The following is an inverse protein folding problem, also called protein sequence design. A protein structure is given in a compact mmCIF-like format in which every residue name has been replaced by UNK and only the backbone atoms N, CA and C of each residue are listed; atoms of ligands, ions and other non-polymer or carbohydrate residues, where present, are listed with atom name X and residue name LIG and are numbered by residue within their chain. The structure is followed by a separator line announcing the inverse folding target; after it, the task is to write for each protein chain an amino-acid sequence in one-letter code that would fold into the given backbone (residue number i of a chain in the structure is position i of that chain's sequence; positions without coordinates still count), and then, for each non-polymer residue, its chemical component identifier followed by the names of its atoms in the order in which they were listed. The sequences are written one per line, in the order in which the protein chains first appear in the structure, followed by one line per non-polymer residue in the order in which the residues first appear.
data_IF_604407914825
#
_entry.id   IF_604407914825
#
_cell.length_a   1.000
_cell.length_b   1.000
_cell.length_c   1.000
_cell.angle_alpha   90.00
_cell.angle_beta   90.00
_cell.angle_gamma   90.00
#
_symmetry.space_group_name_H-M   'P 1'
#
loop_
_entity.id
_entity.type
_entity.pdbx_description
1 polymer ?
#
# COMPACT_ATOMS: atom_id res chain seq x y z
N UNK A 1 19.02 35.81 26.53
CA UNK A 1 19.83 34.45 26.02
C UNK A 1 18.74 33.99 24.77
N UNK A 2 19.38 34.33 23.64
CA UNK A 2 18.31 34.44 22.39
C UNK A 2 18.32 32.54 21.82
N UNK A 3 17.01 31.97 21.79
CA UNK A 3 16.77 30.92 21.29
C UNK A 3 17.20 30.46 19.62
N UNK A 4 17.48 29.67 19.39
CA UNK A 4 18.27 29.39 18.12
C UNK A 4 17.25 29.23 17.11
N UNK A 5 16.51 30.51 16.26
CA UNK A 5 16.00 29.92 15.23
C UNK A 5 15.94 29.04 14.08
N UNK A 6 15.59 27.84 14.38
CA UNK A 6 15.54 26.67 13.44
C UNK A 6 14.94 27.39 12.01
N UNK A 7 14.85 28.14 11.36
CA UNK A 7 14.39 28.62 9.62
C UNK A 7 14.78 26.56 9.50
N UNK A 8 13.94 25.90 9.17
CA UNK A 8 14.03 24.78 8.63
C UNK A 8 14.36 25.35 6.82
N UNK A 9 15.34 25.26 5.77
CA UNK A 9 15.78 24.77 4.66
C UNK A 9 14.63 24.53 4.16
N UNK A 10 13.62 25.02 2.95
CA UNK A 10 12.95 24.47 2.28
C UNK A 10 13.59 23.32 1.79
N UNK A 11 13.11 22.58 1.05
CA UNK A 11 13.94 20.91 0.17
C UNK A 11 14.21 21.54 -0.80
N UNK A 12 15.92 21.28 -0.94
CA UNK A 12 16.50 21.57 -1.98
C UNK A 12 15.87 21.06 -3.44
N UNK A 13 15.27 21.52 -4.37
CA UNK A 13 14.65 21.22 -5.36
C UNK A 13 15.87 20.42 -6.17
N UNK A 14 16.40 19.72 -6.13
CA UNK A 14 16.60 18.47 -7.42
C UNK A 14 17.31 17.62 -7.02
N UNK A 15 16.34 16.78 -6.00
CA UNK A 15 16.20 15.22 -6.22
C UNK A 15 15.62 14.46 -7.16
N UNK A 16 16.44 13.77 -8.30
CA UNK A 16 16.27 13.10 -9.17
C UNK A 16 14.91 12.50 -8.90
N UNK A 17 14.05 12.52 -10.21
CA UNK A 17 12.45 11.81 -9.93
C UNK A 17 13.04 10.54 -10.63
N UNK A 18 14.23 9.59 -10.90
CA UNK A 18 14.48 8.37 -10.35
C UNK A 18 15.34 7.47 -8.89
N UNK A 19 15.49 8.57 -8.13
CA UNK A 19 15.62 8.38 -6.75
C UNK A 19 14.67 7.78 -5.53
N UNK A 20 14.92 6.02 -5.46
CA UNK A 20 14.29 5.45 -4.58
C UNK A 20 13.94 6.05 -2.93
N UNK A 21 12.95 6.48 -2.73
CA UNK A 21 12.43 6.96 -1.29
C UNK A 21 12.28 6.01 -0.70
N UNK A 22 11.89 5.05 -0.95
CA UNK A 22 11.88 3.37 0.01
C UNK A 22 12.76 2.13 -1.14
N UNK A 23 13.49 1.02 -0.59
CA UNK A 23 13.88 0.28 -0.72
C UNK A 23 14.00 -0.67 -0.08
N UNK A 24 12.80 -1.98 -0.30
CA UNK A 24 12.53 -3.26 0.22
C UNK A 24 12.95 -4.31 -0.56
N UNK A 25 14.19 -4.83 0.05
CA UNK A 25 14.75 -6.07 -0.44
C UNK A 25 15.19 -7.05 0.57
N UNK A 26 14.65 -8.24 -0.28
CA UNK A 26 14.47 -9.67 0.14
C UNK A 26 13.48 -9.66 1.53
N UNK A 27 13.26 -9.10 1.43
CA UNK A 27 11.94 -8.85 2.96
C UNK A 27 11.04 -10.42 3.05
N UNK A 28 11.18 -10.70 4.26
CA UNK A 28 10.79 -11.99 4.54
C UNK A 28 9.82 -11.69 6.26
N UNK A 29 8.99 -12.22 6.53
CA UNK A 29 8.00 -12.55 7.51
C UNK A 29 7.38 -13.65 8.02
N UNK A 30 7.79 -14.42 8.46
CA UNK A 30 7.18 -15.92 9.43
C UNK A 30 6.35 -15.54 10.57
N UNK A 31 5.10 -15.69 10.73
CA UNK A 31 4.75 -16.08 11.91
C UNK A 31 4.63 -17.58 12.59
N UNK A 32 5.18 -17.81 13.74
CA UNK A 32 5.16 -18.41 14.56
C UNK A 32 3.89 -19.17 15.15
N UNK A 33 3.38 -20.48 14.65
CA UNK A 33 1.80 -20.89 15.56
C UNK A 33 2.30 -20.74 17.28
N UNK A 34 1.09 -20.36 18.52
CA UNK A 34 1.41 -20.25 19.41
C UNK A 34 1.35 -21.62 19.97
N UNK A 35 1.52 -22.81 19.45
CA UNK A 35 1.59 -24.25 19.94
C UNK A 35 2.88 -24.89 18.66
N UNK A 36 3.71 -23.90 18.41
CA UNK A 36 4.90 -24.37 17.25
C UNK A 36 4.65 -24.65 16.42
N UNK A 37 4.24 -25.68 16.04
CA UNK A 37 3.61 -26.97 14.68
C UNK A 37 3.30 -26.10 13.54
N UNK A 38 3.04 -25.13 13.36
CA UNK A 38 3.12 -23.91 11.73
C UNK A 38 3.86 -23.14 11.39
N UNK A 39 4.68 -22.93 10.66
CA UNK A 39 4.81 -21.76 10.59
C UNK A 39 4.30 -21.10 9.19
N UNK A 40 3.71 -20.03 9.10
CA UNK A 40 3.39 -19.30 8.02
C UNK A 40 3.91 -18.13 7.36
N UNK A 41 4.41 -18.25 6.34
CA UNK A 41 5.51 -17.23 5.53
C UNK A 41 4.65 -16.43 5.01
N UNK A 42 4.63 -15.31 5.90
CA UNK A 42 3.82 -14.26 5.08
C UNK A 42 3.95 -13.57 4.35
N UNK A 43 4.86 -12.84 4.44
CA UNK A 43 5.87 -12.39 3.24
C UNK A 43 7.41 -12.81 3.07
N UNK A 44 7.57 -13.37 1.93
CA UNK A 44 9.19 -14.58 1.71
C UNK A 44 9.73 -14.27 0.21
N UNK A 45 10.73 -13.03 0.79
CA UNK A 45 11.80 -12.29 -0.25
C UNK A 45 10.87 -11.40 -1.50
N UNK A 46 10.29 -10.15 -0.73
CA UNK A 46 9.72 -9.42 -1.88
C UNK A 46 10.79 -8.47 -1.43
N UNK A 47 10.94 -8.08 -2.46
CA UNK A 47 11.89 -7.01 -2.92
C UNK A 47 11.10 -6.09 -4.43
N UNK A 48 11.16 -4.76 -4.26
CA UNK A 48 10.75 -3.07 -5.08
C UNK A 48 11.58 -2.07 -4.31
N UNK A 49 11.43 -1.19 -5.07
CA UNK A 49 11.77 0.20 -4.62
C UNK A 49 10.41 1.16 -5.17
N UNK A 50 10.53 2.37 -4.60
CA UNK A 50 9.43 3.18 -4.56
C UNK A 50 10.39 4.56 -5.10
N UNK A 51 10.12 5.14 -6.00
CA UNK A 51 10.01 6.37 -6.06
C UNK A 51 9.62 7.59 -5.28
N UNK A 52 10.35 8.25 -5.56
CA UNK A 52 10.00 9.91 -5.15
C UNK A 52 8.16 10.48 -5.62
N UNK A 53 7.56 10.21 -5.17
CA UNK A 53 6.27 11.33 -5.75
C UNK A 53 5.44 9.99 -6.85
N UNK A 54 6.17 8.33 -6.45
CA UNK A 54 5.60 7.79 -7.23
C UNK A 54 4.32 7.19 -6.40
N UNK A 55 3.64 6.15 -7.00
CA UNK A 55 2.43 5.55 -6.26
C UNK A 55 2.53 4.27 -6.89
N UNK A 56 2.98 3.43 -5.93
CA UNK A 56 3.23 1.61 -6.33
C UNK A 56 1.75 0.66 -6.01
N UNK A 57 0.94 0.33 -6.94
CA UNK A 57 -0.20 -0.59 -6.47
C UNK A 57 0.62 -1.90 -6.11
N UNK A 58 0.09 -2.24 -4.56
CA UNK A 58 0.71 -3.92 -4.74
C UNK A 58 -0.99 -5.10 -4.10
N UNK A 59 -1.05 -5.49 -5.87
CA UNK A 59 -2.15 -6.15 -5.69
C UNK A 59 -2.29 -7.83 -5.79
N UNK A 60 -3.41 -8.12 -5.41
CA UNK A 60 -3.03 -9.68 -4.90
C UNK A 60 -4.62 -10.19 -4.14
N UNK A 61 -4.90 -11.31 -4.27
CA UNK A 61 -5.67 -11.79 -3.28
C UNK A 61 -5.78 -11.82 -1.62
N UNK A 62 -7.32 -11.96 -1.33
CA UNK A 62 -7.22 -11.44 0.21
C UNK A 62 -5.82 -13.09 1.16
N UNK A 63 -4.92 -12.53 1.90
CA UNK A 63 -4.20 -13.31 2.89
C UNK A 63 -2.85 -13.32 1.95
N UNK A 64 -2.29 -13.06 0.74
CA UNK A 64 -1.18 -12.96 -0.04
C UNK A 64 0.04 -12.82 0.34
N UNK A 65 -0.11 -11.56 1.88
CA UNK A 65 0.85 -11.07 2.48
C UNK A 65 0.95 -9.31 2.30
N UNK A 66 0.19 -8.54 1.47
CA UNK A 66 0.27 -6.99 1.36
C UNK A 66 -0.03 -6.42 2.61
N UNK A 67 -0.76 -6.36 3.44
CA UNK A 67 -1.10 -5.81 4.64
C UNK A 67 0.15 -6.42 5.35
N UNK A 68 0.80 -7.30 5.68
CA UNK A 68 2.10 -7.64 6.45
C UNK A 68 3.11 -7.29 5.82
N UNK A 69 3.55 -6.29 4.55
CA UNK A 69 4.68 -6.42 3.75
C UNK A 69 3.95 -4.31 4.28
N UNK A 70 2.99 -3.79 3.98
CA UNK A 70 2.29 -2.90 4.81
C UNK A 70 2.79 -2.04 6.37
N UNK A 71 2.67 -3.47 7.07
CA UNK A 71 2.64 -3.21 8.40
C UNK A 71 4.30 -3.45 8.73
N UNK A 72 5.67 -4.26 8.11
CA UNK A 72 6.52 -4.10 8.03
C UNK A 72 7.18 -2.79 7.97
N UNK A 73 7.12 -2.24 6.60
CA UNK A 73 6.89 -0.92 5.85
C UNK A 73 7.00 0.45 7.04
N UNK A 74 5.82 0.20 7.94
CA UNK A 74 5.59 1.16 8.95
C UNK A 74 6.38 0.32 9.87
N UNK A 75 7.13 -0.54 10.42
CA UNK A 75 7.43 -0.76 11.40
C UNK A 75 6.27 -1.08 12.47
N UNK A 76 5.18 -1.69 12.59
CA UNK A 76 4.50 -2.22 13.25
C UNK A 76 4.99 -3.60 13.68
N UNK A 77 5.01 -4.65 12.99
CA UNK A 77 5.88 -5.59 12.84
C UNK A 77 7.64 -5.48 12.78
N UNK A 78 8.29 -6.74 13.26
CA UNK A 78 9.61 -6.17 12.75
C UNK A 78 9.91 -8.02 11.84
N UNK A 79 11.12 -7.59 10.63
CA UNK A 79 10.73 -8.51 9.81
C UNK A 79 11.65 -9.58 10.13
N UNK A 80 11.61 -10.82 9.87
CA UNK A 80 12.29 -11.88 10.21
C UNK A 80 13.66 -12.27 9.45
N UNK A 81 13.61 -11.38 7.84
CA UNK A 81 14.77 -11.24 7.31
C UNK A 81 14.87 -9.83 6.54
N UNK A 82 15.29 -9.45 5.54
CA UNK A 82 15.75 -8.30 4.86
C UNK A 82 16.50 -7.20 5.24
N UNK A 83 15.63 -6.13 4.03
CA UNK A 83 16.07 -4.75 4.59
C UNK A 83 14.89 -3.90 4.00
N UNK A 84 14.47 -3.14 4.93
CA UNK A 84 13.60 -1.85 4.51
C UNK A 84 14.29 0.04 4.97
N UNK A 85 14.47 -0.01 3.62
CA UNK A 85 15.55 2.07 3.61
C UNK A 85 14.38 2.97 3.04
N UNK A 86 14.07 4.00 4.13
CA UNK A 86 13.45 5.17 3.66
C UNK A 86 14.42 5.88 3.68
N UNK A 87 14.12 6.96 2.61
CA UNK A 87 15.02 8.17 2.43
C UNK A 87 16.14 8.18 3.07
N UNK A 88 17.18 6.53 2.90
CA UNK A 88 18.49 6.67 3.20
C UNK A 88 18.92 6.06 4.65
N UNK A 89 17.14 5.64 5.03
CA UNK A 89 17.49 5.46 7.26
C UNK A 89 17.07 4.15 6.54
N UNK A 90 17.62 2.96 6.85
CA UNK A 90 17.95 1.30 7.41
C UNK A 90 17.15 1.34 8.66
N UNK A 91 16.20 0.63 8.24
CA UNK A 91 15.19 0.66 9.59
C UNK A 91 15.58 -0.52 10.81
N UNK A 92 16.59 -1.24 10.26
CA UNK A 92 17.20 -2.31 11.62
C UNK A 92 17.64 -1.93 12.43
N UNK A 93 18.21 -0.21 12.25
CA UNK A 93 19.16 0.00 13.27
C UNK A 93 18.82 1.05 14.16
N UNK A 94 17.64 1.69 13.58
CA UNK A 94 16.64 2.86 14.43
C UNK A 94 16.93 3.00 15.80
N UNK A 95 17.27 4.40 16.30
CA UNK A 95 17.60 4.34 17.86
C UNK A 95 16.21 5.12 18.26
N UNK A 96 15.70 5.29 19.17
CA UNK A 96 14.17 6.12 19.88
C UNK A 96 14.03 7.15 18.98
N UNK A 97 14.86 8.07 18.90
CA UNK A 97 15.14 9.41 18.31
C UNK A 97 14.59 9.22 16.74
N UNK A 98 15.39 8.35 15.97
CA UNK A 98 15.52 8.17 14.73
C UNK A 98 13.44 7.34 14.71
N UNK A 99 13.37 6.33 15.41
CA UNK A 99 12.10 5.65 15.21
C UNK A 99 10.79 7.05 14.80
N UNK A 100 10.95 7.67 16.10
CA UNK A 100 9.94 8.67 16.40
C UNK A 100 9.82 9.65 15.16
N UNK A 101 11.10 9.99 14.42
CA UNK A 101 11.16 10.71 13.04
C UNK A 101 10.82 9.96 11.90
N UNK A 102 11.17 8.78 11.87
CA UNK A 102 10.91 7.38 10.78
C UNK A 102 9.00 7.33 11.13
N UNK A 103 8.43 7.60 12.01
CA UNK A 103 7.01 7.46 12.52
C UNK A 103 5.97 8.61 11.85
N UNK A 104 7.03 10.05 11.79
CA UNK A 104 6.45 11.17 10.93
C UNK A 104 6.17 10.99 9.58
N UNK A 105 7.87 10.79 8.88
CA UNK A 105 7.95 10.38 7.61
C UNK A 105 7.21 9.61 6.69
N UNK A 106 6.95 8.27 7.38
CA UNK A 106 5.94 7.27 6.94
C UNK A 106 4.85 6.93 7.84
N UNK A 107 3.64 7.29 6.56
CA UNK A 107 2.04 7.34 8.10
C UNK A 107 1.64 6.38 6.90
N UNK A 108 0.14 5.64 7.59
CA UNK A 108 -0.89 4.41 7.11
C UNK A 108 -2.48 5.11 7.04
N UNK A 109 -3.08 4.77 6.21
CA UNK A 109 -4.18 4.88 5.96
C UNK A 109 -4.54 3.71 5.93
N UNK A 110 -5.67 3.20 7.53
CA UNK A 110 -6.01 1.95 7.53
C UNK A 110 -7.19 1.14 6.72
N UNK A 111 -7.21 0.21 6.63
CA UNK A 111 -8.65 -0.63 6.08
C UNK A 111 -9.82 0.03 6.56
N UNK A 112 -9.86 0.13 8.10
CA UNK A 112 -11.21 0.64 8.97
C UNK A 112 -10.39 1.91 9.06
N UNK A 113 -11.52 3.10 8.85
CA UNK A 113 -11.46 4.14 9.28
C UNK A 113 -11.84 4.12 10.86
N UNK A 114 -12.85 3.38 11.19
CA UNK A 114 -13.57 3.04 12.29
C UNK A 114 -12.28 2.81 13.69
N UNK A 115 -11.57 1.67 13.04
CA UNK A 115 -11.00 1.26 14.03
C UNK A 115 -9.47 1.83 14.39
N UNK A 116 -9.68 3.05 13.72
CA UNK A 116 -8.20 4.02 13.59
C UNK A 116 -8.27 5.26 14.33
N UNK A 117 -9.58 5.38 14.54
CA UNK A 117 -9.85 6.92 15.66
C UNK A 117 -10.87 6.36 16.84
N UNK A 118 -10.23 6.93 17.94
CA UNK A 118 -11.09 7.17 19.15
C UNK A 118 -12.73 7.26 19.19
N UNK A 119 -13.52 6.69 19.03
CA UNK A 119 -14.60 7.27 18.78
C UNK A 119 -15.54 7.64 20.19
N UNK A 120 -14.53 8.30 21.02
CA UNK A 120 -14.64 9.11 22.12
C UNK A 120 -14.11 10.45 22.13
N UNK A 121 -13.40 10.95 21.16
CA UNK A 121 -12.43 11.96 20.79
C UNK A 121 -13.62 12.72 19.59
N UNK A 122 -13.41 14.31 19.64
CA UNK A 122 -14.18 14.66 18.34
C UNK A 122 -13.26 14.95 17.41
N UNK A 123 -13.86 14.96 16.14
CA UNK A 123 -12.44 15.52 14.95
C UNK A 123 -11.65 16.22 15.20
N UNK A 124 -11.73 17.13 15.95
CA UNK A 124 -10.54 18.10 16.40
C UNK A 124 -9.67 17.47 16.96
N UNK A 125 -10.05 16.83 17.97
CA UNK A 125 -8.96 16.11 18.92
C UNK A 125 -7.89 15.07 18.31
N UNK A 126 -9.14 13.92 17.57
CA UNK A 126 -8.40 13.34 16.70
C UNK A 126 -7.59 13.74 15.74
N UNK A 127 -7.52 14.65 15.32
CA UNK A 127 -6.61 15.64 14.09
C UNK A 127 -5.34 16.73 14.89
N UNK A 128 -5.80 16.69 16.02
CA UNK A 128 -4.75 17.72 17.36
C UNK A 128 -3.75 16.48 17.67
N UNK A 129 -4.08 15.15 18.43
CA UNK A 129 -3.26 14.70 18.68
C UNK A 129 -2.30 13.87 18.13
N UNK A 130 -1.87 13.96 16.56
CA UNK A 130 -0.48 13.52 16.08
C UNK A 130 0.06 14.83 15.88
N UNK A 131 -0.06 15.85 15.73
CA UNK A 131 0.78 17.32 16.00
C UNK A 131 1.24 17.42 17.81
N UNK A 132 0.37 17.07 18.85
CA UNK A 132 0.68 17.38 19.86
C UNK A 132 1.64 16.38 20.48
N UNK A 133 1.35 14.87 19.94
CA UNK A 133 2.97 13.59 19.71
C UNK A 133 4.38 13.81 19.58
N UNK A 134 4.02 14.92 18.35
CA UNK A 134 4.92 15.78 17.76
C UNK A 134 5.53 16.69 17.82
N UNK A 135 5.05 17.20 18.80
CA UNK A 135 5.42 18.64 19.31
C UNK A 135 5.28 19.98 18.06
N UNK A 136 4.18 19.34 17.38
CA UNK A 136 4.23 20.69 16.47
C UNK A 136 3.51 21.29 16.64
N UNK A 137 3.30 22.98 16.50
CA UNK A 137 2.50 23.79 16.88
C UNK A 137 2.80 24.38 18.49
N UNK A 138 3.40 25.30 18.75
CA UNK A 138 3.83 25.46 20.05
C UNK A 138 2.69 26.08 21.18
N UNK A 139 1.68 26.75 20.27
CA UNK A 139 0.03 26.80 20.75
C UNK A 139 -1.07 25.94 20.39
N UNK A 140 -2.30 26.15 20.65
CA UNK A 140 -3.38 25.33 20.70
C UNK A 140 -4.15 26.65 19.49
N UNK A 141 -3.84 27.64 19.40
CA UNK A 141 -4.00 27.87 18.01
C UNK A 141 -2.95 27.83 16.75
N UNK A 142 -1.93 27.70 17.01
CA UNK A 142 -1.32 26.88 15.75
C UNK A 142 -1.55 26.08 15.10
N UNK A 143 -1.85 25.09 16.42
CA UNK A 143 -2.58 23.25 16.28
C UNK A 143 -3.66 23.61 14.90
N UNK A 144 -4.24 24.06 15.72
CA UNK A 144 -5.70 24.62 15.04
C UNK A 144 -5.82 24.91 13.41
N UNK A 145 -4.96 25.85 13.35
CA UNK A 145 -4.96 26.10 11.40
C UNK A 145 -4.15 24.90 10.56
N UNK A 146 -3.42 24.16 11.63
CA UNK A 146 -2.63 23.25 10.79
C UNK A 146 -3.62 22.09 10.59
N UNK A 147 -4.70 21.65 11.81
CA UNK A 147 -6.22 21.07 11.62
C UNK A 147 -6.87 21.76 10.54
N UNK A 148 -7.33 22.97 10.56
CA UNK A 148 -8.43 23.64 9.43
C UNK A 148 -7.86 23.82 7.83
N UNK A 149 -6.82 23.18 7.54
CA UNK A 149 -5.14 23.40 6.17
C UNK A 149 -5.55 21.58 6.28
N UNK A 150 -5.22 21.00 7.37
CA UNK A 150 -5.52 19.53 6.54
C UNK A 150 -6.89 18.90 6.00
N UNK A 151 -8.27 19.89 6.90
CA UNK A 151 -9.64 19.41 6.70
C UNK A 151 -9.63 19.97 5.27
N UNK A 152 -8.86 21.50 4.80
CA UNK A 152 -9.48 21.91 3.10
C UNK A 152 -8.61 20.89 2.28
N UNK A 153 -7.86 20.40 2.75
CA UNK A 153 -7.39 19.38 1.61
C UNK A 153 -7.77 18.35 1.27
N UNK A 154 -8.79 17.22 2.34
CA UNK A 154 -9.46 16.60 2.43
C UNK A 154 -10.86 17.13 1.67
N UNK A 155 -11.34 18.14 1.97
CA UNK A 155 -12.31 18.91 1.06
C UNK A 155 -13.72 18.41 2.25
N UNK A 156 -13.18 18.52 3.61
CA UNK A 156 -14.07 18.54 4.77
C UNK A 156 -14.09 20.19 4.80
N UNK A 157 -15.23 21.27 4.21
CA UNK A 157 -15.19 22.48 4.29
C UNK A 157 -16.63 22.94 4.07
N UNK A 158 -17.32 23.51 5.05
CA UNK A 158 -15.75 24.62 6.20
C UNK A 158 -15.83 23.36 7.36
N UNK A 159 -14.35 23.56 7.95
CA UNK A 159 -14.06 22.44 8.68
C UNK A 159 -14.56 22.43 10.08
N UNK A 160 -15.47 23.93 10.74
CA UNK A 160 -16.25 24.28 11.96
C UNK A 160 -17.65 23.58 11.64
N UNK A 161 -18.14 23.09 10.83
CA UNK A 161 -18.92 22.15 10.62
C UNK A 161 -19.01 20.55 11.33
N UNK A 162 -17.28 20.24 10.86
CA UNK A 162 -17.29 18.72 11.54
C UNK A 162 -16.31 18.63 12.68
N UNK A 163 -15.43 19.67 13.40
CA UNK A 163 -14.50 19.98 14.40
C UNK A 163 -15.24 19.50 15.76
N UNK A 164 -16.51 19.55 15.76
CA UNK A 164 -17.30 19.22 17.48
C UNK A 164 -17.82 17.66 16.70
N UNK A 165 -17.52 17.18 15.86
CA UNK A 165 -18.48 16.05 15.89
C UNK A 165 -17.53 14.81 16.55
N UNK A 166 -18.27 13.79 16.75
CA UNK A 166 -17.67 12.21 16.77
C UNK A 166 -17.24 11.43 15.52
N UNK A 167 -16.44 10.75 15.37
CA UNK A 167 -16.68 10.10 14.33
C UNK A 167 -17.51 9.03 14.06
N UNK A 168 -18.83 8.72 14.77
CA UNK A 168 -20.16 8.19 14.15
C UNK A 168 -21.05 8.86 14.04
N UNK A 169 -20.71 10.29 14.29
CA UNK A 169 -21.95 10.83 13.40
C UNK A 169 -21.21 11.29 11.36
N UNK A 170 -20.71 10.90 11.01
CA UNK A 170 -19.66 10.94 9.73
C UNK A 170 -20.24 9.84 9.14
N UNK A 171 -20.29 10.29 7.69
CA UNK A 171 -20.49 8.80 6.58
C UNK A 171 -18.92 8.07 6.44
N UNK A 172 -19.10 7.50 6.16
CA UNK A 172 -17.69 6.33 5.35
C UNK A 172 -16.99 7.29 4.82
N UNK A 173 -17.17 7.39 3.46
CA UNK A 173 -16.70 8.66 3.28
C UNK A 173 -15.79 9.35 3.63
N UNK A 174 -17.16 10.69 4.55
CA UNK A 174 -16.34 11.71 5.35
C UNK A 174 -14.99 11.32 6.52
N UNK A 175 -15.91 9.66 7.26
CA UNK A 175 -14.55 9.86 8.12
C UNK A 175 -12.81 9.04 7.15
N UNK A 176 -13.15 8.25 6.50
CA UNK A 176 -12.16 8.24 5.16
C UNK A 176 -11.35 9.60 4.96
N UNK A 177 -11.93 10.71 4.42
CA UNK A 177 -11.15 11.90 4.72
C UNK A 177 -10.62 12.45 5.95
N UNK A 178 -11.61 12.34 6.69
CA UNK A 178 -10.60 12.39 8.42
C UNK A 178 -9.56 11.89 8.78
N UNK A 179 -9.84 10.36 8.28
CA UNK A 179 -8.65 9.58 8.42
C UNK A 179 -7.36 9.79 7.68
N UNK A 180 -7.59 10.31 6.29
CA UNK A 180 -6.61 11.28 5.56
C UNK A 180 -6.01 12.08 6.02
N UNK A 181 -6.89 13.80 6.32
CA UNK A 181 -6.06 14.48 6.72
C UNK A 181 -5.29 13.92 8.32
N UNK A 182 -5.56 12.98 9.00
CA UNK A 182 -5.24 12.86 10.30
C UNK A 182 -3.49 12.10 9.52
N UNK A 183 -3.47 11.59 8.73
CA UNK A 183 -2.20 10.69 8.39
C UNK A 183 -1.41 12.31 7.35
N UNK A 184 -2.26 13.30 7.01
CA UNK A 184 -1.41 14.42 6.29
C UNK A 184 -0.98 15.77 7.02
N UNK A 185 -1.70 15.50 8.36
CA UNK A 185 -1.64 16.20 9.02
C UNK A 185 0.38 16.69 9.52
N UNK A 186 1.00 15.63 9.33
CA UNK A 186 2.60 15.42 9.68
C UNK A 186 3.04 15.29 8.23
N UNK A 187 2.75 15.64 7.48
CA UNK A 187 3.69 16.31 6.03
C UNK A 187 4.16 14.98 5.62
N UNK A 188 3.75 13.78 5.69
CA UNK A 188 4.54 12.36 5.83
C UNK A 188 5.38 12.54 3.89
N UNK A 189 6.42 11.50 3.91
CA UNK A 189 7.06 11.36 2.63
C UNK A 189 6.49 10.42 2.05
N UNK A 190 6.36 9.17 2.72
CA UNK A 190 5.42 8.06 2.21
C UNK A 190 4.39 7.68 2.63
N UNK A 191 2.84 7.28 2.04
CA UNK A 191 1.61 7.03 2.84
C UNK A 191 1.68 5.23 2.41
N UNK A 192 1.39 4.48 3.48
CA UNK A 192 1.13 3.23 3.12
C UNK A 192 -0.70 3.44 3.25
N UNK A 193 -0.95 3.24 2.04
CA UNK A 193 -2.87 3.15 2.15
C UNK A 193 -3.14 1.45 2.31
N UNK A 194 -3.94 1.07 3.06
CA UNK A 194 -4.24 -0.66 3.11
C UNK A 194 -5.59 -0.49 2.93
N UNK A 195 -6.29 -0.68 1.74
CA UNK A 195 -7.31 -0.65 1.11
C UNK A 195 -8.11 0.17 1.96
N UNK A 196 -7.87 1.57 1.14
CA UNK A 196 -8.50 2.22 1.84
C UNK A 196 -9.77 2.68 1.23
N UNK A 197 -10.17 2.08 0.26
CA UNK A 197 -11.58 2.10 -0.44
C UNK A 197 -12.52 1.32 -0.38
N UNK A 198 -11.91 0.06 0.36
CA UNK A 198 -12.45 -1.09 0.49
C UNK A 198 -14.07 -1.19 1.33
N UNK A 199 -14.17 -0.18 2.34
CA UNK A 199 -15.44 0.13 3.08
C UNK A 199 -16.15 0.68 3.12
N UNK A 200 -16.07 1.47 1.29
CA UNK A 200 -16.98 2.68 1.11
C UNK A 200 -17.99 1.89 -0.12
N UNK A 201 -18.60 2.97 -0.30
CA UNK A 201 -19.94 3.09 -1.11
C UNK A 201 -19.44 2.98 -2.47
N UNK A 202 -19.45 2.23 -3.51
CA UNK A 202 -18.59 2.43 -5.24
C UNK A 202 -19.06 3.96 -5.61
N UNK A 203 -20.22 4.56 -5.87
CA UNK A 203 -19.96 6.11 -5.98
C UNK A 203 -18.50 6.59 -5.48
N UNK A 204 -18.49 6.50 -3.82
CA UNK A 204 -17.63 7.54 -3.19
C UNK A 204 -16.22 6.88 -3.28
N UNK A 205 -15.88 5.58 -3.60
CA UNK A 205 -14.56 4.93 -4.02
C UNK A 205 -13.73 6.24 -4.77
N UNK A 206 -14.64 6.77 -6.14
CA UNK A 206 -14.06 7.29 -7.36
C UNK A 206 -13.54 8.27 -6.81
N UNK A 207 -14.13 9.61 -6.27
CA UNK A 207 -13.61 10.83 -5.40
C UNK A 207 -12.96 10.54 -4.23
N UNK A 208 -12.46 9.72 -3.55
CA UNK A 208 -11.85 9.61 -2.28
C UNK A 208 -9.85 8.99 -3.71
N UNK A 209 -10.50 7.86 -4.04
CA UNK A 209 -9.01 7.80 -4.95
C UNK A 209 -8.47 8.89 -6.03
N UNK A 210 -9.84 10.05 -6.66
CA UNK A 210 -9.39 11.35 -7.22
C UNK A 210 -8.76 12.18 -5.96
N UNK A 211 -9.34 12.22 -5.22
CA UNK A 211 -8.64 13.07 -3.62
C UNK A 211 -7.49 12.79 -3.49
N UNK A 212 -7.26 11.57 -3.11
CA UNK A 212 -5.93 11.00 -3.06
C UNK A 212 -4.80 11.01 -3.88
N UNK A 213 -5.13 11.19 -5.59
CA UNK A 213 -4.56 11.25 -6.15
C UNK A 213 -4.41 13.08 -6.31
N UNK A 214 -5.02 14.09 -6.08
CA UNK A 214 -4.80 15.35 -6.15
C UNK A 214 -4.03 15.42 -5.19
N UNK A 215 -3.87 15.18 -3.86
CA UNK A 215 -3.19 15.42 -2.67
C UNK A 215 -1.41 15.23 -3.18
N UNK A 216 -1.56 13.61 -3.39
CA UNK A 216 -0.11 13.40 -3.86
C UNK A 216 0.28 14.40 -4.92
N UNK A 217 -0.13 14.48 -5.89
CA UNK A 217 0.32 15.51 -6.60
C UNK A 217 0.75 17.06 -6.28
N UNK A 218 -0.45 17.52 -5.75
CA UNK A 218 0.25 18.68 -4.92
C UNK A 218 0.94 18.83 -3.25
N UNK A 219 1.45 17.48 -3.11
CA UNK A 219 2.40 17.83 -1.75
C UNK A 219 3.46 16.62 -2.37
N UNK A 220 3.70 16.46 -3.54
CA UNK A 220 4.68 15.27 -4.15
C UNK A 220 4.69 14.11 -3.00
N UNK A 221 4.03 13.42 -2.76
CA UNK A 221 3.93 12.10 -1.60
C UNK A 221 4.27 10.99 -2.55
N UNK A 222 4.54 9.76 -1.83
CA UNK A 222 4.93 8.76 -2.29
C UNK A 222 3.73 7.57 -1.77
N UNK A 223 3.05 6.90 -2.42
CA UNK A 223 2.45 5.93 -2.21
C UNK A 223 2.80 4.48 -2.10
N UNK A 224 2.60 3.77 -1.68
CA UNK A 224 2.62 2.38 -1.29
C UNK A 224 0.74 1.55 -1.26
N UNK A 225 0.13 1.59 -2.38
CA UNK A 225 -1.24 1.37 -2.62
C UNK A 225 -1.85 -0.11 -2.44
N UNK A 226 -2.06 -0.49 -1.24
CA UNK A 226 -2.60 -1.90 -1.00
C UNK A 226 -3.78 -2.50 -1.52
N UNK A 227 -4.39 -3.12 -2.11
CA UNK A 227 -5.93 -3.55 -2.89
C UNK A 227 -6.00 -4.88 -3.50
N UNK A 228 -6.82 -5.46 -3.17
CA UNK A 228 -7.53 -6.36 -3.88
C UNK A 228 -8.22 -6.83 -5.45
N UNK A 229 -8.34 -4.74 -5.33
CA UNK A 229 -9.07 -4.45 -6.66
C UNK A 229 -8.23 -4.36 -7.70
N UNK A 230 -7.66 -4.74 -8.48
CA UNK A 230 -6.80 -4.41 -9.87
C UNK A 230 -7.39 -3.04 -10.51
N UNK A 231 -8.97 -3.45 -10.63
CA UNK A 231 -9.19 -1.67 -11.41
C UNK A 231 -8.84 -0.68 -10.31
N UNK A 232 -8.79 -0.59 -9.56
CA UNK A 232 -8.79 0.82 -8.68
C UNK A 232 -7.32 0.54 -8.68
N UNK A 233 -6.39 -0.47 -8.52
CA UNK A 233 -4.85 0.16 -8.93
C UNK A 233 -4.58 0.08 -10.31
N UNK A 234 -5.59 -0.16 -11.40
CA UNK A 234 -5.37 0.59 -12.68
C UNK A 234 -5.34 1.99 -12.71
N UNK A 235 -6.44 2.54 -11.97
CA UNK A 235 -6.62 4.03 -11.98
C UNK A 235 -5.96 4.98 -11.23
N UNK A 236 -5.31 4.42 -9.88
CA UNK A 236 -4.97 4.88 -9.13
C UNK A 236 -2.94 4.94 -9.05
N UNK A 237 -2.78 3.91 -9.41
CA UNK A 237 -1.04 3.19 -9.80
C UNK A 237 -0.44 4.04 -10.59
N UNK A 238 0.95 4.21 -10.89
CA UNK A 238 1.99 4.38 -11.89
C UNK A 238 2.43 3.10 -12.22
N UNK A 239 2.93 2.35 -10.89
CA UNK A 239 3.52 0.97 -11.17
C UNK A 239 2.38 0.02 -10.24
N UNK A 240 2.62 -1.21 -10.48
CA UNK A 240 1.72 -2.58 -10.08
C UNK A 240 2.55 -3.45 -9.80
N UNK A 241 2.64 -4.02 -8.63
CA UNK A 241 3.15 -5.00 -7.93
C UNK A 241 2.22 -6.14 -7.93
N UNK A 242 2.02 -7.22 -8.17
CA UNK A 242 1.19 -8.34 -7.52
C UNK A 242 1.73 -9.38 -7.38
N UNK A 243 1.29 -9.74 -5.88
CA UNK A 243 1.61 -10.50 -4.77
C UNK A 243 0.72 -12.13 -4.98
N UNK A 244 1.41 -12.96 -4.76
CA UNK A 244 0.93 -14.40 -5.00
C UNK A 244 1.67 -14.86 -3.62
N UNK A 245 0.78 -15.13 -2.59
CA UNK A 245 1.29 -16.15 -1.18
C UNK A 245 2.59 -15.86 -0.49
N UNK A 246 2.59 -14.80 -0.56
CA UNK A 246 3.73 -13.87 0.54
C UNK A 246 4.85 -13.52 -1.08
N UNK A 247 4.71 -13.81 -2.46
CA UNK A 247 6.14 -13.23 -3.57
C UNK A 247 5.30 -12.46 -4.13
N UNK A 248 6.37 -11.23 -4.95
CA UNK A 248 5.78 -10.73 -6.37
C UNK A 248 5.85 -11.56 -7.24
N UNK A 249 5.06 -11.76 -8.37
CA UNK A 249 5.08 -12.80 -9.12
C UNK A 249 4.83 -12.15 -10.47
N UNK A 250 4.89 -10.74 -10.38
CA UNK A 250 4.71 -9.50 -11.61
C UNK A 250 4.92 -8.27 -11.05
N UNK A 251 5.45 -7.52 -12.26
CA UNK A 251 5.85 -5.96 -11.34
C UNK A 251 6.42 -5.43 -12.34
N UNK A 252 5.54 -3.98 -12.78
CA UNK A 252 5.72 -3.16 -13.99
C UNK A 252 5.25 -1.74 -13.99
N UNK A 253 5.15 -1.19 -15.57
CA UNK A 253 4.73 0.15 -14.90
C UNK A 253 2.83 -0.26 -15.41
N UNK A 254 1.83 0.35 -15.24
CA UNK A 254 0.11 0.45 -14.82
C UNK A 254 -0.33 -0.40 -16.27
N UNK A 255 0.34 0.12 -17.59
CA UNK A 255 0.06 -0.16 -18.72
C UNK A 255 0.63 -1.33 -19.00
N UNK A 256 1.99 -2.06 -18.73
CA UNK A 256 2.37 -3.07 -19.12
C UNK A 256 1.80 -4.73 -17.95
N UNK A 257 1.48 -4.17 -16.55
CA UNK A 257 1.02 -5.16 -15.75
C UNK A 257 -0.68 -5.37 -16.37
N UNK A 258 -1.25 -4.41 -17.12
CA UNK A 258 -3.00 -4.38 -17.30
C UNK A 258 -3.22 -4.88 -18.44
N UNK A 259 -2.41 -4.02 -19.45
CA UNK A 259 -2.78 -4.16 -21.00
C UNK A 259 -1.98 -5.44 -21.55
N UNK A 260 -0.69 -5.86 -21.10
CA UNK A 260 0.07 -6.73 -20.94
C UNK A 260 0.46 -7.85 -20.00
N UNK A 261 -0.25 -8.47 -19.37
CA UNK A 261 -0.28 -8.91 -18.43
C UNK A 261 0.86 -10.18 -19.13
N UNK A 262 1.59 -11.14 -18.36
CA UNK A 262 2.68 -11.99 -18.66
C UNK A 262 2.27 -13.43 -17.82
N UNK A 263 2.48 -13.18 -16.40
CA UNK A 263 2.40 -14.22 -15.64
C UNK A 263 -0.03 -14.63 -15.08
N UNK A 264 0.14 -15.72 -15.64
CA UNK A 264 -1.00 -16.17 -15.34
C UNK A 264 -1.71 -16.13 -14.54
N UNK A 265 -1.50 -15.88 -13.58
CA UNK A 265 -2.17 -15.05 -12.18
C UNK A 265 -2.90 -13.67 -12.46
N UNK A 266 -2.07 -13.37 -12.96
CA UNK A 266 -2.19 -11.45 -13.57
C UNK A 266 -3.18 -11.64 -14.38
N UNK A 267 -2.96 -12.15 -15.20
CA UNK A 267 -4.03 -12.63 -16.74
C UNK A 267 -5.90 -12.80 -15.93
N UNK A 268 -5.65 -13.49 -15.01
CA UNK A 268 -6.82 -14.39 -14.62
C UNK A 268 -7.44 -13.25 -13.30
N UNK A 269 -6.03 -12.42 -12.88
CA UNK A 269 -6.87 -11.41 -11.89
C UNK A 269 -7.67 -10.07 -12.56
N UNK A 270 -7.32 -9.96 -13.90
CA UNK A 270 -7.09 -9.03 -14.56
C UNK A 270 -9.13 -9.58 -15.55
N UNK A 271 -8.73 -10.83 -15.92
CA UNK A 271 -10.64 -11.31 -15.83
C UNK A 271 -11.85 -11.17 -15.04
N UNK A 272 -11.11 -11.97 -14.34
CA UNK A 272 -11.99 -11.66 -13.19
C UNK A 272 -12.50 -10.23 -12.46
N UNK A 273 -12.42 -9.19 -13.58
CA UNK A 273 -13.09 -8.31 -12.89
C UNK A 273 -13.74 -7.53 -14.46
N UNK A 274 -13.04 -8.01 -15.11
CA UNK A 274 -13.58 -7.50 -16.73
C UNK A 274 -15.07 -7.96 -16.68
N UNK A 275 -15.87 -7.05 -16.59
CA UNK A 275 -17.50 -6.85 -16.30
C UNK A 275 -17.63 -7.81 -18.19
N UNK A 276 -18.66 -8.66 -18.29
CA UNK A 276 -19.31 -9.20 -19.81
C UNK A 276 -19.57 -7.96 -20.44
N UNK A 277 -19.19 -7.53 -21.20
CA UNK A 277 -19.39 -6.63 -22.00
C UNK A 277 -21.09 -6.55 -22.85
N UNK A 278 -22.12 -5.77 -22.16
CA UNK A 278 -23.31 -5.93 -21.98
C UNK A 278 -24.05 -6.39 -23.92
N UNK A 279 -24.20 -7.43 -23.85
CA UNK A 279 -24.80 -8.24 -24.92
C UNK A 279 -24.21 -9.48 -25.42
N UNK A 280 -23.19 -9.92 -24.94
CA UNK A 280 -22.36 -10.93 -25.08
C UNK A 280 -23.11 -12.34 -23.98
N UNK A 281 -24.19 -12.67 -23.97
CA UNK A 281 -24.47 -13.51 -22.59
C UNK A 281 -24.03 -14.80 -23.07
N UNK A 282 -23.17 -15.38 -24.30
CA UNK A 282 -23.06 -16.90 -24.16
C UNK A 282 -21.37 -17.50 -24.24
N UNK A 283 -21.19 -16.36 -23.77
CA UNK A 283 -19.11 -16.87 -23.04
C UNK A 283 -19.15 -16.48 -21.73
N UNK A 284 -19.46 -17.67 -21.03
CA UNK A 284 -18.39 -17.26 -20.01
C UNK A 284 -17.17 -18.01 -19.86
N UNK A 285 -16.44 -16.85 -19.92
CA UNK A 285 -15.05 -17.11 -20.21
C UNK A 285 -14.73 -17.65 -19.03
N UNK A 286 -13.94 -18.99 -19.18
CA UNK A 286 -13.41 -20.15 -18.42
C UNK A 286 -12.38 -19.61 -17.65
N UNK A 287 -12.55 -18.61 -16.62
CA UNK A 287 -11.38 -18.24 -15.40
C UNK A 287 -10.29 -18.95 -15.70
N UNK A 288 -9.00 -18.09 -16.34
CA UNK A 288 -8.22 -19.14 -16.43
C UNK A 288 -7.54 -19.85 -14.99
N UNK A 289 -8.40 -20.15 -13.94
CA UNK A 289 -7.65 -20.41 -12.37
C UNK A 289 -8.65 -21.86 -12.38
N UNK A 290 -7.92 -22.93 -11.97
CA UNK A 290 -8.66 -23.90 -11.31
C UNK A 290 -8.52 -24.11 -9.50
N UNK A 291 -8.91 -24.59 -8.59
CA UNK A 291 -9.16 -25.15 -7.61
C UNK A 291 -8.84 -23.77 -6.62
N UNK A 292 -8.70 -24.09 -4.75
CA UNK A 292 -8.57 -23.26 -4.14
C UNK A 292 -6.84 -22.50 -3.72
N UNK A 293 -6.93 -21.49 -2.94
CA UNK A 293 -5.84 -21.00 -2.70
C UNK A 293 -4.78 -21.81 -1.57
N UNK A 294 -3.85 -21.95 -2.20
CA UNK A 294 -3.06 -22.74 -1.11
C UNK A 294 -2.66 -22.05 0.01
N UNK A 295 -2.54 -23.18 1.47
CA UNK A 295 -2.27 -22.32 2.50
C UNK A 295 -0.98 -21.64 2.67
N UNK A 296 -0.79 -20.66 3.23
CA UNK A 296 0.42 -19.82 3.38
C UNK A 296 1.37 -20.66 4.53
N UNK A 297 1.18 -21.72 5.16
CA UNK A 297 1.45 -22.73 6.05
C UNK A 297 2.08 -23.98 5.10
N UNK A 298 1.03 -24.37 4.03
CA UNK A 298 1.78 -25.29 3.24
C UNK A 298 1.79 -25.28 1.56
N UNK A 299 2.98 -24.40 1.50
CA UNK A 299 3.38 -23.87 0.09
C UNK A 299 3.26 -24.89 -0.61
N UNK A 300 2.99 -24.88 -2.12
CA UNK A 300 3.41 -25.76 -2.98
C UNK A 300 4.95 -25.79 -3.58
N UNK A 301 5.76 -27.19 -3.43
CA UNK A 301 6.80 -26.95 -4.23
C UNK A 301 6.98 -26.08 -5.52
N UNK A 302 8.05 -25.68 -5.89
CA UNK A 302 8.43 -25.15 -7.12
C UNK A 302 7.37 -23.68 -7.67
N UNK A 303 6.87 -23.24 -8.46
CA UNK A 303 5.86 -22.49 -8.70
C UNK A 303 4.76 -22.68 -7.60
N UNK A 304 4.67 -21.65 -6.93
CA UNK A 304 3.53 -21.41 -6.07
C UNK A 304 1.94 -21.33 -6.40
N UNK A 305 1.90 -21.09 -7.53
CA UNK A 305 0.78 -20.66 -8.64
C UNK A 305 0.65 -21.87 -9.41
N UNK A 306 0.94 -23.32 -9.26
CA UNK A 306 1.11 -24.22 -10.23
C UNK A 306 0.07 -25.32 -10.26
N UNK A 307 -0.73 -25.36 -8.94
CA UNK A 307 -1.71 -25.90 -8.41
C UNK A 307 -2.94 -25.06 -8.88
N UNK A 308 -3.31 -24.24 -9.44
CA UNK A 308 -4.13 -23.09 -10.37
C UNK A 308 -3.79 -22.73 -11.48
N UNK A 309 -2.70 -22.78 -12.12
CA UNK A 309 -2.42 -22.43 -12.98
C UNK A 309 -2.70 -23.72 -14.42
N UNK A 310 -3.74 -23.13 -15.20
CA UNK A 310 -3.81 -24.38 -16.52
C UNK A 310 -3.38 -24.75 -16.88
N UNK A 311 -1.79 -23.70 -17.38
CA UNK A 311 -0.45 -23.79 -17.67
C UNK A 311 0.45 -24.78 -17.24
N UNK A 312 0.42 -25.00 -15.99
CA UNK A 312 1.12 -26.05 -15.59
C UNK A 312 1.86 -27.04 -15.73
N UNK A 313 2.99 -27.13 -15.94
CA UNK A 313 3.56 -28.40 -16.41
C UNK A 313 4.65 -29.44 -14.82
N UNK A 314 5.32 -30.27 -15.18
CA UNK A 314 5.96 -31.20 -14.40
C UNK A 314 7.32 -29.99 -13.45
N UNK A 315 7.63 -29.50 -14.89
CA UNK A 315 8.65 -28.36 -14.68
C UNK A 315 8.21 -27.39 -13.26
N UNK A 316 7.25 -27.25 -13.62
CA UNK A 316 6.58 -26.23 -12.35
C UNK A 316 6.79 -26.94 -11.04
N UNK A 317 6.50 -28.29 -11.24
CA UNK A 317 6.86 -28.39 -9.55
C UNK A 317 7.79 -28.70 -9.40
N UNK A 318 8.94 -29.58 -10.13
CA UNK A 318 9.70 -30.13 -9.67
C UNK A 318 11.19 -29.01 -9.63
N UNK A 319 11.31 -27.82 -10.35
CA UNK A 319 12.71 -26.94 -10.39
C UNK A 319 11.74 -25.89 -9.60
N UNK A 320 13.21 -25.27 -8.68
CA UNK A 320 13.34 -24.08 -7.73
C UNK A 320 12.05 -23.34 -8.07
N UNK A 321 11.17 -22.28 -7.18
CA UNK A 321 10.62 -21.47 -7.81
C UNK A 321 10.98 -20.38 -8.34
N UNK A 322 10.43 -20.09 -9.53
CA UNK A 322 10.74 -18.57 -10.49
C UNK A 322 11.00 -17.72 -9.77
N UNK A 323 12.25 -16.91 -10.07
CA UNK A 323 12.82 -15.56 -9.78
C UNK A 323 11.97 -14.78 -10.82
N UNK A 324 11.82 -13.34 -10.52
CA UNK A 324 11.41 -12.35 -11.34
C UNK A 324 12.42 -11.95 -12.16
N UNK A 325 12.51 -11.67 -14.01
CA UNK A 325 13.26 -11.66 -14.66
C UNK A 325 12.30 -10.64 -15.65
N UNK A 326 13.59 -9.68 -15.88
CA UNK A 326 13.26 -8.62 -16.28
C UNK A 326 13.20 -8.85 -18.03
N UNK A 327 12.18 -8.08 -18.31
CA UNK A 327 11.15 -9.00 -20.31
C UNK A 327 11.74 -7.25 -21.22
N UNK A 328 12.08 -6.79 -20.44
CA UNK A 328 12.65 -4.86 -20.78
C UNK A 328 11.72 -3.71 -20.31
N UNK A 329 12.19 -2.65 -20.42
CA UNK A 329 11.56 -1.72 -19.48
C UNK A 329 10.84 -1.55 -18.15
N UNK A 330 11.64 -2.74 -17.22
CA UNK A 330 11.72 -2.69 -15.81
C UNK A 330 10.32 -3.47 -15.98
N UNK A 331 9.82 -4.60 -17.20
CA UNK A 331 8.11 -5.14 -16.34
C UNK A 331 9.29 -6.46 -16.16
N UNK A 332 8.99 -7.06 -14.83
CA UNK A 332 9.70 -8.47 -14.68
C UNK A 332 8.68 -9.51 -14.11
N UNK A 333 8.36 -10.57 -14.53
CA UNK A 333 7.51 -11.66 -13.91
C UNK A 333 8.52 -12.58 -13.44
N UNK A 334 7.30 -13.71 -12.78
CA UNK A 334 8.15 -14.93 -12.35
C UNK A 334 7.78 -16.32 -13.13
N UNK A 335 7.56 -16.16 -14.24
CA UNK A 335 6.88 -17.19 -15.28
C UNK A 335 7.88 -17.69 -16.10
N UNK A 336 8.03 -19.50 -15.59
CA UNK A 336 9.30 -19.95 -16.80
C UNK A 336 8.57 -20.14 -17.72
N UNK A 337 6.98 -20.33 -18.17
CA UNK A 337 6.36 -20.51 -19.65
C UNK A 337 5.88 -19.47 -20.52
N UNK A 338 6.40 -18.51 -19.42
CA UNK A 338 5.85 -17.11 -20.43
C UNK A 338 5.88 -16.78 -21.81
N UNK A 339 6.74 -17.41 -22.59
CA UNK A 339 6.95 -17.23 -23.76
C UNK A 339 5.94 -18.08 -24.88
N UNK A 340 4.94 -19.25 -23.99
CA UNK A 340 4.55 -20.28 -24.89
C UNK A 340 2.95 -20.26 -23.85
N UNK A 341 2.82 -19.10 -23.66
CA UNK A 341 1.48 -18.93 -23.01
C UNK A 341 0.45 -17.65 -23.41
#
# INVERSE_FOLDING_TARGET
MSAPDTARAAPSAAASADEAVLSVKDLRKEFVSKRGRARVKAVDGVSFDLRRGEILGLVGESGCGKTTTGKLIMRLIEPSAGSIVVDGMDTADLGRDEDFAYRRRVQMIFQDPYASMNPHFKIKDVLEEPLLIHGIGSTRAERMKLVERAMEMVKMTPASEYLDRHPHMLSGGQRQRIATARTLILNPLIIVADEPVSMIDLSTRAEILHLMKSIQAQMGLSFVYITHDISTARFFADRIAVMYLGRIVEIGSQDEVIDHPVHPYTRALIEAVCEPESGRVDTIRKLEITGEIPSASDIPSGCRFRTRCLYATEECATLPEPELKDIGGGHMHACRRWKEI
#
